data_IF_153181041913
#
_entry.id   IF_153181041913
#
_cell.length_a   1.000
_cell.length_b   1.000
_cell.length_c   1.000
_cell.angle_alpha   90.00
_cell.angle_beta   90.00
_cell.angle_gamma   90.00
#
_symmetry.space_group_name_H-M   'P 1'
#
loop_
_entity.id
_entity.type
_entity.pdbx_description
1 polymer ?
#
# COMPACT_ATOMS: atom_id res chain seq x y z
N UNK A 1 30.61 -2.43 52.95
CA UNK A 1 30.76 -1.55 52.38
C UNK A 1 31.93 -2.29 51.00
N UNK A 2 31.24 -2.62 50.26
CA UNK A 2 32.46 -2.92 48.85
C UNK A 2 31.66 -2.35 47.67
N UNK A 3 31.57 -1.06 47.02
CA UNK A 3 30.89 -0.76 46.07
C UNK A 3 31.56 -1.31 44.93
N UNK A 4 31.42 -1.92 43.91
CA UNK A 4 31.92 -2.05 42.83
C UNK A 4 31.67 -1.40 41.68
N UNK A 5 32.58 -1.02 40.90
CA UNK A 5 32.75 0.08 39.82
C UNK A 5 31.69 -0.30 38.73
N UNK A 6 30.74 0.59 38.09
CA UNK A 6 30.05 0.83 36.71
C UNK A 6 31.10 0.29 35.85
N UNK A 7 30.71 -0.50 35.25
CA UNK A 7 31.71 -0.95 33.61
C UNK A 7 30.85 -0.02 33.05
N UNK A 8 31.65 1.06 31.83
CA UNK A 8 30.80 2.12 31.16
C UNK A 8 30.34 1.06 30.16
N UNK A 9 29.55 1.06 29.57
CA UNK A 9 28.29 0.60 28.11
C UNK A 9 29.52 1.61 26.84
N UNK A 10 29.66 0.77 26.13
CA UNK A 10 30.75 2.00 24.74
C UNK A 10 29.40 2.12 24.13
N UNK A 11 29.16 3.79 23.77
CA UNK A 11 28.45 3.97 23.09
C UNK A 11 28.21 3.68 21.60
N UNK A 12 27.59 2.87 20.99
CA UNK A 12 27.79 3.05 19.52
C UNK A 12 27.68 4.06 18.38
N UNK A 13 28.42 4.27 17.36
CA UNK A 13 28.32 5.37 16.73
C UNK A 13 27.61 4.85 15.33
N UNK A 14 26.49 5.74 15.35
CA UNK A 14 26.13 5.97 13.69
C UNK A 14 25.67 4.61 12.81
N UNK A 15 23.77 5.16 12.53
CA UNK A 15 23.29 3.92 11.93
C UNK A 15 23.74 5.04 10.38
N UNK A 16 24.67 4.30 9.41
CA UNK A 16 25.49 4.67 8.48
C UNK A 16 24.22 3.93 7.09
N UNK A 17 23.51 4.58 7.19
CA UNK A 17 22.49 3.50 5.58
C UNK A 17 23.52 3.27 4.48
N UNK A 18 24.12 2.15 4.33
CA UNK A 18 25.15 2.28 2.80
C UNK A 18 24.60 0.55 2.34
N UNK A 19 23.48 1.26 1.68
CA UNK A 19 23.33 0.47 1.08
C UNK A 19 23.62 0.15 -0.29
N UNK A 20 24.13 -1.06 -1.08
CA UNK A 20 25.08 -1.43 -1.86
C UNK A 20 24.20 -1.31 -3.24
N UNK A 21 24.99 -0.23 -4.04
CA UNK A 21 24.24 -0.15 -5.07
C UNK A 21 24.31 -1.17 -6.48
N UNK A 22 23.85 -2.41 -5.99
CA UNK A 22 23.36 -3.65 -7.00
C UNK A 22 22.31 -4.06 -7.09
N UNK A 23 21.26 -3.06 -6.78
CA UNK A 23 19.76 -3.23 -6.57
C UNK A 23 19.02 -2.11 -7.64
N UNK A 24 19.58 -1.68 -7.97
CA UNK A 24 19.05 -0.52 -9.08
C UNK A 24 18.23 -1.25 -10.33
N UNK A 25 18.71 -2.48 -10.62
CA UNK A 25 18.39 -2.83 -12.10
C UNK A 25 16.90 -3.32 -11.75
N UNK A 26 16.57 -4.04 -10.79
CA UNK A 26 15.10 -4.87 -10.99
C UNK A 26 13.73 -3.54 -10.32
N UNK A 27 14.47 -2.47 -9.53
CA UNK A 27 13.23 -2.04 -8.92
C UNK A 27 13.05 -0.92 -10.11
N UNK A 28 14.15 -0.24 -10.78
CA UNK A 28 13.92 0.61 -11.72
C UNK A 28 12.91 0.29 -13.41
N UNK A 29 13.14 -0.74 -13.32
CA UNK A 29 12.29 -1.78 -14.77
C UNK A 29 10.86 -2.13 -13.92
N UNK A 30 10.57 -2.60 -12.75
CA UNK A 30 9.70 -2.82 -12.22
C UNK A 30 8.66 -1.43 -12.27
N UNK A 31 9.10 -0.07 -11.91
CA UNK A 31 9.22 1.03 -11.77
C UNK A 31 8.74 1.61 -12.86
N UNK A 32 9.65 1.48 -14.22
CA UNK A 32 9.04 2.15 -15.51
C UNK A 32 7.81 1.21 -15.94
N UNK A 33 7.94 0.01 -15.51
CA UNK A 33 6.81 -0.70 -16.27
C UNK A 33 5.58 -0.24 -15.75
N UNK A 34 5.42 -0.03 -14.07
CA UNK A 34 4.22 0.09 -13.23
C UNK A 34 4.01 1.79 -13.93
N UNK A 35 4.67 2.59 -14.23
CA UNK A 35 4.41 3.71 -14.90
C UNK A 35 3.78 3.26 -16.14
N UNK A 36 4.79 2.84 -16.82
CA UNK A 36 3.85 2.57 -18.75
C UNK A 36 2.34 1.88 -18.13
N UNK A 37 2.18 1.15 -17.29
CA UNK A 37 0.88 0.31 -17.31
C UNK A 37 -0.25 1.72 -16.50
N UNK A 38 0.34 2.67 -15.98
CA UNK A 38 -0.61 3.42 -15.27
C UNK A 38 -1.38 4.58 -16.63
N UNK A 39 -0.67 4.81 -17.76
CA UNK A 39 -1.36 5.75 -18.66
C UNK A 39 -2.62 5.16 -19.27
N UNK A 40 -3.35 6.44 -18.51
CA UNK A 40 -4.75 6.28 -19.14
C UNK A 40 -4.64 6.99 -20.37
N UNK A 41 -5.28 6.21 -21.61
CA UNK A 41 -5.67 6.84 -22.66
C UNK A 41 -6.23 8.24 -23.43
N UNK A 42 -5.29 9.09 -23.04
CA UNK A 42 -5.79 10.38 -23.50
C UNK A 42 -6.07 10.57 -25.51
N UNK A 43 -8.01 10.33 -25.03
CA UNK A 43 -8.22 10.84 -26.21
C UNK A 43 -8.47 11.60 -27.08
N UNK A 44 -7.74 12.07 -28.04
CA UNK A 44 -7.53 13.22 -28.69
C UNK A 44 -8.96 13.79 -29.56
N UNK A 45 -9.98 14.11 -28.99
CA UNK A 45 -10.78 14.98 -30.13
C UNK A 45 -11.25 16.11 -29.61
N UNK A 46 -10.82 16.96 -30.68
CA UNK A 46 -11.55 18.40 -30.71
C UNK A 46 -11.78 19.05 -30.07
N UNK A 47 -11.11 20.45 -29.51
CA UNK A 47 -11.61 21.23 -29.37
C UNK A 47 -12.43 22.53 -28.60
N UNK A 48 -12.44 22.90 -27.01
CA UNK A 48 -12.20 23.95 -26.97
C UNK A 48 -13.24 24.57 -25.43
N UNK A 49 -12.15 24.97 -24.84
CA UNK A 49 -12.59 25.26 -23.00
C UNK A 49 -12.96 24.32 -22.13
N UNK A 50 -11.95 23.38 -21.47
CA UNK A 50 -11.95 22.48 -20.77
C UNK A 50 -10.63 23.49 -19.50
N UNK A 51 -11.00 24.10 -18.40
CA UNK A 51 -10.52 24.77 -17.49
C UNK A 51 -9.43 23.88 -16.61
N UNK A 52 -8.37 24.36 -17.10
CA UNK A 52 -6.79 23.91 -16.83
C UNK A 52 -7.49 23.13 -15.39
N UNK A 53 -7.92 22.01 -14.93
CA UNK A 53 -7.44 20.86 -13.62
C UNK A 53 -6.26 20.14 -13.93
N UNK A 54 -5.54 21.41 -13.11
CA UNK A 54 -3.91 20.83 -12.62
C UNK A 54 -3.91 18.99 -12.44
N UNK A 55 -3.59 18.55 -13.50
CA UNK A 55 -3.42 17.30 -13.22
C UNK A 55 -2.03 16.95 -12.38
N UNK A 56 -2.54 17.06 -11.08
CA UNK A 56 -1.44 17.06 -9.60
C UNK A 56 -1.10 15.35 -10.42
N UNK A 57 0.42 14.96 -10.48
CA UNK A 57 0.91 13.76 -10.70
C UNK A 57 1.18 13.29 -9.00
N UNK A 58 0.04 12.70 -8.86
CA UNK A 58 -0.26 12.60 -7.08
C UNK A 58 1.26 11.37 -7.49
N UNK A 59 1.86 11.35 -6.52
CA UNK A 59 2.79 10.02 -6.24
C UNK A 59 2.05 8.82 -5.42
N UNK A 60 2.17 7.86 -6.51
CA UNK A 60 1.71 6.45 -5.82
C UNK A 60 1.66 6.59 -4.12
N UNK A 61 0.78 5.75 -3.58
CA UNK A 61 0.92 5.69 -2.14
C UNK A 61 1.39 4.46 -2.16
N UNK A 62 2.24 4.21 -1.33
CA UNK A 62 3.06 3.00 -0.82
C UNK A 62 2.77 2.53 0.49
N UNK A 63 2.11 3.35 1.39
CA UNK A 63 1.43 2.35 2.36
C UNK A 63 0.03 2.57 2.90
N UNK A 64 -0.21 2.09 3.92
CA UNK A 64 -1.60 1.96 4.38
C UNK A 64 -1.77 3.09 5.39
N UNK A 65 -2.71 4.15 5.29
CA UNK A 65 -2.78 5.43 6.27
C UNK A 65 -3.67 5.24 6.99
N UNK A 66 -3.37 5.50 8.07
CA UNK A 66 -4.06 5.83 9.40
C UNK A 66 -5.26 7.01 9.18
N UNK A 67 -5.98 7.41 9.07
CA UNK A 67 -6.93 8.34 8.69
C UNK A 67 -8.32 8.95 9.96
N UNK A 68 -7.48 9.63 10.59
CA UNK A 68 -8.97 10.07 10.93
C UNK A 68 -9.90 11.07 10.36
N UNK A 69 -11.44 10.11 10.78
CA UNK A 69 -12.51 11.13 10.07
C UNK A 69 -12.93 12.33 10.69
N UNK A 70 -12.95 13.49 9.75
CA UNK A 70 -13.30 14.86 10.16
C UNK A 70 -14.53 14.70 9.73
N UNK A 71 -15.43 16.01 9.84
CA UNK A 71 -16.69 16.42 9.90
C UNK A 71 -17.26 16.24 8.63
N UNK A 72 -18.28 16.26 8.26
CA UNK A 72 -18.39 15.60 6.88
C UNK A 72 -18.26 14.66 5.78
N UNK A 73 -17.29 13.84 6.76
CA UNK A 73 -16.66 12.96 5.89
C UNK A 73 -17.25 11.71 5.36
N UNK A 74 -17.43 11.38 4.69
CA UNK A 74 -18.23 10.01 3.72
C UNK A 74 -17.29 8.93 3.22
N UNK A 75 -17.88 7.94 3.17
CA UNK A 75 -17.31 6.85 2.19
C UNK A 75 -16.82 7.12 0.81
N UNK A 76 -17.70 7.52 0.00
CA UNK A 76 -17.88 7.90 -1.27
C UNK A 76 -16.53 9.45 -1.06
N UNK A 77 -16.74 10.62 -0.38
CA UNK A 77 -15.74 11.24 -0.47
C UNK A 77 -14.54 10.96 0.05
N UNK A 78 -13.99 10.38 0.94
CA UNK A 78 -12.69 9.52 1.04
C UNK A 78 -12.17 8.75 -0.11
N UNK A 79 -12.94 7.60 -0.67
CA UNK A 79 -12.72 7.00 -1.51
C UNK A 79 -12.66 8.04 -3.09
N UNK A 80 -12.86 8.92 -3.41
CA UNK A 80 -12.79 9.98 -4.00
C UNK A 80 -11.11 10.39 -3.95
N UNK A 81 -11.13 10.95 -2.49
CA UNK A 81 -10.22 12.16 -2.19
C UNK A 81 -8.75 10.81 -2.03
N UNK A 82 -8.60 9.68 -1.99
CA UNK A 82 -8.06 8.72 -1.86
C UNK A 82 -7.79 7.64 -3.37
N UNK A 83 -8.55 8.12 -4.70
CA UNK A 83 -8.53 7.42 -5.48
C UNK A 83 -8.50 6.01 -5.38
N UNK A 84 -9.31 5.40 -4.30
CA UNK A 84 -9.86 3.76 -4.44
C UNK A 84 -11.25 3.95 -4.04
N UNK A 85 -11.52 2.22 -4.61
CA UNK A 85 -13.29 2.13 -4.11
C UNK A 85 -13.29 2.20 -2.72
N UNK A 86 -14.89 2.61 -2.39
CA UNK A 86 -15.58 2.91 -1.12
C UNK A 86 -15.74 1.11 -0.97
N UNK A 87 -15.93 0.15 -1.84
CA UNK A 87 -15.38 -0.78 -0.58
C UNK A 87 -14.36 -1.51 -0.54
N UNK A 88 -13.22 -1.05 -1.03
CA UNK A 88 -11.47 -1.15 -0.52
C UNK A 88 -11.27 -0.60 0.69
N UNK A 89 -12.18 0.85 1.23
CA UNK A 89 -12.73 1.52 2.49
C UNK A 89 -13.31 0.49 3.44
N UNK A 90 -14.58 -0.08 3.06
CA UNK A 90 -15.29 -0.88 3.92
C UNK A 90 -14.96 -2.11 4.49
N UNK A 91 -13.99 -2.95 3.52
CA UNK A 91 -13.09 -3.72 3.74
C UNK A 91 -12.19 -3.84 4.76
N UNK A 92 -11.34 -3.17 4.28
CA UNK A 92 -10.15 -2.75 4.96
C UNK A 92 -10.28 -2.33 6.75
N UNK A 93 -11.51 -2.52 6.56
CA UNK A 93 -12.15 -1.23 8.18
C UNK A 93 -13.41 -2.43 8.88
N UNK A 94 -13.41 -3.66 8.32
CA UNK A 94 -14.64 -4.33 8.50
C UNK A 94 -16.13 -3.76 8.68
N UNK A 95 -16.35 -2.89 7.99
CA UNK A 95 -17.96 -2.28 7.61
C UNK A 95 -18.68 -2.92 7.30
N UNK A 96 -19.80 -2.68 7.98
CA UNK A 96 -20.84 -3.15 7.06
C UNK A 96 -21.59 -2.99 6.05
N UNK A 97 -21.45 -1.41 6.67
CA UNK A 97 -22.31 0.00 5.53
C UNK A 97 -21.57 1.19 5.61
N UNK A 98 -22.01 2.32 5.39
CA UNK A 98 -21.27 3.71 4.91
C UNK A 98 -21.20 4.73 5.65
N UNK A 99 -21.54 4.30 7.52
CA UNK A 99 -21.81 4.82 8.43
C UNK A 99 -20.03 5.22 9.19
N UNK A 100 -19.64 6.24 9.12
CA UNK A 100 -18.30 6.99 9.92
C UNK A 100 -18.70 7.72 10.78
N UNK A 101 -18.10 7.07 11.77
CA UNK A 101 -18.14 8.23 13.52
C UNK A 101 -16.67 8.88 13.32
N UNK A 102 -16.70 10.67 13.22
CA UNK A 102 -16.29 11.62 13.24
C UNK A 102 -15.35 11.61 14.58
N UNK A 103 -13.74 11.50 14.57
CA UNK A 103 -13.09 11.07 15.55
C UNK A 103 -12.29 9.76 15.38
N UNK A 104 -13.04 8.99 15.05
CA UNK A 104 -12.66 7.42 14.50
C UNK A 104 -11.33 7.66 13.78
N UNK A 105 -10.39 6.56 14.05
CA UNK A 105 -9.18 6.07 12.78
C UNK A 105 -9.77 4.92 11.98
N UNK A 106 -9.38 5.26 10.78
CA UNK A 106 -9.70 3.97 9.61
C UNK A 106 -8.40 3.97 8.99
N UNK A 107 -8.74 2.91 8.24
CA UNK A 107 -7.55 2.36 7.33
C UNK A 107 -7.78 2.68 6.28
N UNK A 108 -6.93 3.22 4.89
CA UNK A 108 -7.33 3.43 3.88
C UNK A 108 -5.92 2.68 3.20
N UNK A 109 -6.11 2.21 2.35
CA UNK A 109 -5.44 1.21 1.50
C UNK A 109 -4.78 2.27 0.45
N UNK A 110 -3.31 1.45 0.37
CA UNK A 110 -2.64 2.67 -0.89
C UNK A 110 -2.98 2.65 -2.38
N UNK A 111 -4.38 1.36 -2.79
CA UNK A 111 -4.82 1.11 -4.15
C UNK A 111 -5.90 0.07 -3.84
N UNK A 112 -7.22 0.80 -4.54
CA UNK A 112 -8.28 -0.15 -4.54
C UNK A 112 -7.60 -1.66 -4.64
N UNK A 113 -8.52 -2.60 -4.05
CA UNK A 113 -8.44 -3.96 -3.83
C UNK A 113 -8.73 -4.39 -2.19
N UNK A 114 -8.08 -5.52 -2.08
CA UNK A 114 -8.19 -5.69 -0.50
C UNK A 114 -6.65 -5.85 0.19
N UNK A 115 -6.85 -5.73 1.98
CA UNK A 115 -5.98 -6.22 2.76
C UNK A 115 -6.17 -7.75 3.35
N UNK A 116 -5.71 -8.63 2.92
CA UNK A 116 -4.80 -10.07 3.56
C UNK A 116 -4.48 -9.81 4.60
N UNK A 117 -4.31 -10.95 5.71
CA UNK A 117 -3.98 -11.14 6.67
C UNK A 117 -3.46 -12.57 6.28
N UNK A 118 -2.07 -12.81 6.10
CA UNK A 118 -1.81 -14.37 5.97
C UNK A 118 -2.13 -14.88 7.08
N UNK A 119 -2.26 -16.59 6.43
CA UNK A 119 -2.78 -17.32 7.66
C UNK A 119 -1.80 -18.65 7.20
N UNK A 120 -1.43 -19.58 8.41
CA UNK A 120 -0.86 -20.78 7.90
C UNK A 120 -1.26 -21.82 6.59
N UNK A 121 -0.62 -21.66 5.99
CA UNK A 121 -0.60 -22.78 4.57
C UNK A 121 -1.12 -21.69 3.31
N UNK A 122 -1.24 -20.41 3.64
CA UNK A 122 -0.97 -19.51 2.50
C UNK A 122 -0.07 -19.25 1.95
N UNK A 123 -0.61 -19.13 -0.08
CA UNK A 123 0.13 -19.21 -1.31
C UNK A 123 -0.01 -17.74 -1.40
N UNK A 124 0.71 -17.11 -2.62
CA UNK A 124 0.41 -16.18 -3.61
C UNK A 124 -1.11 -17.29 -4.63
N UNK A 125 -0.79 -17.71 -4.98
CA UNK A 125 -2.24 -18.86 -5.73
C UNK A 125 -3.33 -18.83 -4.57
N UNK A 126 -3.30 -18.87 -3.46
CA UNK A 126 -4.80 -19.38 -3.03
C UNK A 126 -5.13 -18.20 -2.37
N UNK A 127 -4.38 -17.20 -2.32
CA UNK A 127 -4.79 -15.07 -1.88
C UNK A 127 -5.01 -15.16 -3.16
N UNK A 128 -4.65 -15.27 -4.40
CA UNK A 128 -5.20 -14.59 -5.90
C UNK A 128 -6.48 -15.43 -5.89
N UNK A 129 -6.72 -16.75 -5.61
CA UNK A 129 -7.93 -17.46 -5.99
C UNK A 129 -8.69 -16.97 -5.09
N UNK A 130 -8.55 -16.26 -3.98
CA UNK A 130 -9.59 -16.19 -2.72
C UNK A 130 -10.18 -14.76 -3.01
N UNK A 131 -9.48 -14.23 -4.06
CA UNK A 131 -9.71 -12.28 -4.51
C UNK A 131 -10.29 -12.46 -5.64
N UNK A 132 -10.25 -13.33 -6.60
CA UNK A 132 -10.76 -13.92 -7.65
C UNK A 132 -9.31 -12.67 -8.43
N UNK A 133 -8.42 -12.08 -8.60
CA UNK A 133 -7.22 -11.74 -8.91
C UNK A 133 -6.47 -12.59 -9.32
N UNK A 134 -5.26 -12.03 -10.76
CA UNK A 134 -4.92 -12.93 -10.87
C UNK A 134 -3.17 -12.74 -10.16
N UNK A 135 -2.40 -13.92 -9.80
CA UNK A 135 -1.12 -13.98 -9.30
C UNK A 135 -0.44 -13.12 -8.72
N UNK A 136 0.22 -12.60 -10.51
CA UNK A 136 0.91 -12.09 -10.59
C UNK A 136 0.91 -9.78 -10.00
N UNK A 137 -0.73 -9.74 -10.25
CA UNK A 137 -0.94 -8.59 -9.48
C UNK A 137 -0.53 -8.41 -7.99
N UNK A 138 -0.62 -9.61 -7.16
CA UNK A 138 0.16 -9.94 -5.98
C UNK A 138 1.44 -9.57 -6.01
N UNK A 139 1.86 -10.42 -6.25
CA UNK A 139 3.61 -10.87 -6.83
C UNK A 139 4.72 -9.13 -7.59
N UNK A 140 3.50 -8.76 -8.24
CA UNK A 140 4.66 -7.74 -8.72
C UNK A 140 3.98 -5.96 -8.15
N UNK A 141 3.12 -6.06 -6.87
CA UNK A 141 3.07 -4.91 -6.14
C UNK A 141 4.09 -4.60 -5.42
N UNK A 142 4.73 -3.97 -5.76
CA UNK A 142 6.40 -3.27 -5.41
C UNK A 142 6.31 -2.52 -3.57
N UNK A 143 4.81 -3.17 -3.13
CA UNK A 143 4.82 -2.74 -1.48
C UNK A 143 4.34 -3.84 -0.77
N UNK A 144 4.01 -4.98 -1.50
CA UNK A 144 4.00 -5.95 -0.43
C UNK A 144 5.36 -6.17 0.05
N UNK A 145 5.50 -6.63 1.55
CA UNK A 145 6.18 -7.30 2.40
C UNK A 145 7.30 -8.20 1.50
N UNK A 146 8.62 -7.93 1.54
CA UNK A 146 9.55 -9.07 1.00
C UNK A 146 10.24 -9.69 2.07
N UNK A 147 10.72 -10.97 1.79
CA UNK A 147 12.06 -11.10 2.89
C UNK A 147 13.33 -11.31 1.92
N UNK A 148 14.67 -11.44 2.54
CA UNK A 148 15.82 -11.33 2.13
C UNK A 148 15.80 -12.02 0.75
N UNK A 149 15.40 -12.78 -0.18
CA UNK A 149 15.63 -13.53 -1.15
C UNK A 149 14.40 -12.65 -2.13
N UNK A 150 13.64 -11.41 -2.08
CA UNK A 150 13.46 -10.50 -2.83
C UNK A 150 11.63 -11.38 -2.89
N UNK A 151 11.06 -12.26 -2.61
CA UNK A 151 10.21 -12.94 -2.17
C UNK A 151 9.13 -12.53 -0.84
N UNK A 152 7.78 -12.51 -1.59
CA UNK A 152 6.44 -12.16 -0.62
C UNK A 152 6.77 -12.50 0.48
N UNK A 153 6.89 -12.48 1.37
CA UNK A 153 7.04 -12.78 3.11
C UNK A 153 5.17 -12.86 3.48
N UNK A 154 5.08 -14.42 3.48
CA UNK A 154 3.96 -15.20 3.64
C UNK A 154 3.89 -15.80 5.49
N UNK A 155 4.56 -15.45 6.18
CA UNK A 155 4.90 -15.46 7.20
C UNK A 155 3.20 -15.58 7.80
N UNK A 156 2.60 -16.14 8.83
CA UNK A 156 0.80 -15.81 9.21
C UNK A 156 1.32 -14.62 10.18
N UNK A 157 0.25 -13.78 10.26
CA UNK A 157 0.22 -12.17 10.53
C UNK A 157 0.84 -11.35 9.47
N UNK A 158 1.64 -11.49 8.50
CA UNK A 158 1.77 -10.56 7.42
C UNK A 158 0.69 -9.96 6.70
N UNK A 159 0.63 -8.85 6.33
CA UNK A 159 -0.39 -8.04 5.55
C UNK A 159 -0.06 -7.95 4.62
N UNK A 160 -0.85 -8.43 3.73
CA UNK A 160 -0.41 -8.51 1.96
C UNK A 160 -1.57 -8.07 1.39
N UNK A 161 -1.02 -6.72 0.63
CA UNK A 161 -2.36 -6.20 -0.54
C UNK A 161 -2.46 -6.77 -1.57
N UNK A 162 -3.66 -6.90 -2.37
CA UNK A 162 -4.41 -7.57 -2.97
C UNK A 162 -4.90 -6.39 -4.01
N UNK A 163 -4.44 -5.96 -4.87
CA UNK A 163 -4.71 -4.97 -5.95
C UNK A 163 -5.88 -5.58 -6.81
N UNK A 164 -6.43 -4.77 -7.17
CA UNK A 164 -8.02 -5.41 -7.31
C UNK A 164 -8.60 -6.28 -7.39
N UNK A 165 -8.29 -6.80 -5.99
CA UNK A 165 -9.15 -7.69 -5.37
C UNK A 165 -9.84 -7.63 -4.44
N UNK A 166 -11.66 -8.66 -4.98
CA UNK A 166 -12.39 -8.26 -3.55
C UNK A 166 -12.95 -9.69 -3.28
N UNK A 167 -13.95 -8.91 -2.05
CA UNK A 167 -14.51 -10.34 -1.30
C UNK A 167 -16.07 -10.84 -1.46
#
# INVERSE_FOLDING_TARGET
>A
MVKTPLKSVPHEPGVGSEFPLLFIGLFFVAFVYYVSKSTVPVNKSDNQNIPTASVQQRTPRTTIIEYQVQDSDTVESLANKFDISQNTIRWANNMTDNTLSVGSTIKILPVTGVMHTTIQGDSISSIAQKYKVDPASISNYPFNITNESGTIDLTPGTVIIVPDGEM
#
